data_IF_814346264081
#
_entry.id   IF_814346264081
#
_cell.length_a   1.000
_cell.length_b   1.000
_cell.length_c   1.000
_cell.angle_alpha   90.00
_cell.angle_beta   90.00
_cell.angle_gamma   90.00
#
_symmetry.space_group_name_H-M   'P 1'
#
loop_
_entity.id
_entity.type
_entity.pdbx_description
1 polymer ?
#
# COMPACT_ATOMS: atom_id res chain seq x y z
N UNK A 1 9.00 -20.40 9.12
CA UNK A 1 8.23 -19.54 8.76
C UNK A 1 7.52 -18.76 9.68
N UNK A 2 7.67 -18.59 10.99
CA UNK A 2 7.71 -17.53 11.78
C UNK A 2 8.07 -16.35 11.61
N UNK A 3 9.55 -16.43 10.94
CA UNK A 3 10.16 -15.06 10.93
C UNK A 3 9.08 -14.39 9.28
N UNK A 4 9.27 -15.00 8.46
CA UNK A 4 8.42 -14.44 7.54
C UNK A 4 7.07 -13.62 8.12
N UNK A 5 6.24 -14.22 8.90
CA UNK A 5 4.85 -14.06 9.71
C UNK A 5 4.95 -12.73 10.76
N UNK A 6 5.91 -12.94 11.49
CA UNK A 6 6.49 -11.42 12.58
C UNK A 6 7.01 -10.58 11.03
N UNK A 7 7.56 -10.53 10.37
CA UNK A 7 8.27 -9.44 9.30
C UNK A 7 7.02 -8.93 8.73
N UNK A 8 6.07 -9.86 8.02
CA UNK A 8 4.62 -9.50 7.58
C UNK A 8 3.91 -8.48 8.35
N UNK A 9 3.90 -9.10 9.73
CA UNK A 9 2.77 -8.12 10.67
C UNK A 9 3.75 -7.11 10.97
N UNK A 10 5.02 -6.65 11.60
CA UNK A 10 5.29 -5.35 11.51
C UNK A 10 5.50 -4.88 10.71
N UNK A 11 6.13 -5.25 9.09
CA UNK A 11 5.93 -4.69 8.03
C UNK A 11 4.66 -3.93 7.67
N UNK A 12 3.74 -4.18 7.56
CA UNK A 12 1.97 -4.11 7.82
C UNK A 12 1.47 -2.62 8.25
N UNK A 13 2.15 -2.55 9.96
CA UNK A 13 2.62 -1.23 10.48
C UNK A 13 3.09 -0.22 10.03
N UNK A 14 4.34 -0.50 9.42
CA UNK A 14 5.29 0.20 8.95
C UNK A 14 4.78 0.88 7.96
N UNK A 15 3.57 -0.18 6.76
CA UNK A 15 2.99 0.65 5.78
C UNK A 15 2.24 1.60 5.95
N UNK A 16 1.50 1.41 6.75
CA UNK A 16 0.49 2.13 7.15
C UNK A 16 0.97 3.05 8.38
N UNK A 17 2.21 3.31 9.18
CA UNK A 17 2.48 4.40 9.25
C UNK A 17 3.24 5.74 8.10
N UNK A 18 4.03 5.04 7.20
CA UNK A 18 4.64 5.43 5.76
C UNK A 18 3.53 6.11 5.25
N UNK A 19 1.95 5.54 4.82
CA UNK A 19 1.45 6.01 4.20
C UNK A 19 0.51 7.39 4.75
N UNK A 20 0.07 7.39 6.10
CA UNK A 20 -0.25 8.42 7.08
C UNK A 20 0.58 9.49 7.27
N UNK A 21 1.73 9.06 7.13
CA UNK A 21 3.15 10.22 6.93
C UNK A 21 2.81 10.96 5.36
N UNK A 22 2.99 9.99 4.62
CA UNK A 22 2.77 10.50 3.10
C UNK A 22 1.53 11.22 2.68
N UNK A 23 0.04 10.71 3.05
CA UNK A 23 -1.33 11.40 3.32
C UNK A 23 -0.89 12.86 4.20
N UNK A 24 0.01 12.78 5.21
CA UNK A 24 -0.23 14.33 5.67
C UNK A 24 0.62 15.35 4.62
N UNK A 25 1.78 14.43 3.93
CA UNK A 25 2.98 15.31 3.49
C UNK A 25 2.00 15.95 2.20
N UNK A 26 0.93 15.00 1.45
CA UNK A 26 0.25 15.62 0.36
C UNK A 26 -0.51 16.98 0.49
N UNK A 27 -1.35 16.55 1.73
CA UNK A 27 -2.11 17.65 2.37
C UNK A 27 -1.47 18.72 2.38
N UNK A 28 -0.61 18.55 3.31
CA UNK A 28 0.17 20.09 3.48
C UNK A 28 1.01 20.51 2.48
N UNK A 29 1.58 19.52 1.17
CA UNK A 29 2.04 20.25 0.20
C UNK A 29 1.33 20.95 -1.12
N UNK A 30 -0.38 20.37 -1.05
CA UNK A 30 -1.25 21.20 -1.28
C UNK A 30 -1.66 22.65 -1.47
N UNK A 31 -1.49 22.57 0.37
CA UNK A 31 -2.33 23.78 0.71
C UNK A 31 -1.07 25.13 0.97
N UNK A 32 -0.09 24.08 1.13
CA UNK A 32 1.36 24.96 1.75
C UNK A 32 2.91 24.50 0.57
N UNK A 33 3.41 25.68 0.45
CA UNK A 33 5.10 25.55 -0.73
C UNK A 33 5.73 24.60 0.37
N UNK A 34 5.51 23.33 0.26
CA UNK A 34 6.34 22.18 0.88
C UNK A 34 6.98 21.40 0.00
N UNK A 35 8.53 21.61 -0.62
CA UNK A 35 9.50 20.69 -1.17
C UNK A 35 8.71 19.68 -1.65
N UNK A 36 8.47 19.10 -3.21
CA UNK A 36 8.12 18.06 -3.55
C UNK A 36 8.78 16.96 -3.39
N UNK A 37 10.03 17.09 -3.42
CA UNK A 37 11.22 16.15 -3.37
C UNK A 37 10.58 15.54 -1.82
N UNK A 38 10.43 16.00 -0.86
CA UNK A 38 9.92 15.12 0.26
C UNK A 38 8.93 13.85 0.30
N UNK A 39 7.63 14.59 -0.55
CA UNK A 39 7.07 13.80 -0.57
C UNK A 39 7.34 12.44 -1.93
N UNK A 40 7.79 12.80 -2.75
CA UNK A 40 8.43 12.04 -3.39
C UNK A 40 9.49 10.98 -3.12
N UNK A 41 10.10 11.08 -1.78
CA UNK A 41 10.94 10.40 -1.34
C UNK A 41 10.29 9.54 -0.41
N UNK A 42 9.33 9.98 0.18
CA UNK A 42 8.05 8.82 1.05
C UNK A 42 7.14 8.44 0.53
N UNK A 43 6.77 8.78 -0.78
CA UNK A 43 6.19 7.80 -1.87
C UNK A 43 7.05 6.25 -2.20
N UNK A 44 8.50 7.00 -2.50
CA UNK A 44 9.43 6.02 -2.86
C UNK A 44 9.74 4.56 -1.70
N UNK A 45 9.88 5.34 -0.86
CA UNK A 45 9.72 4.48 0.63
C UNK A 45 8.41 3.81 0.63
N UNK A 46 7.29 4.04 0.36
CA UNK A 46 6.04 3.50 0.58
C UNK A 46 5.88 2.67 0.16
N UNK A 47 6.16 2.99 -1.83
CA UNK A 47 6.18 1.87 -2.10
C UNK A 47 7.40 0.59 -2.30
N UNK A 48 8.09 0.74 -1.83
CA UNK A 48 9.25 -0.49 -1.73
C UNK A 48 9.02 -0.98 -0.24
N UNK A 49 7.83 -0.51 0.63
CA UNK A 49 7.52 -1.29 2.14
C UNK A 49 6.07 -2.06 1.29
N UNK A 50 5.40 -1.65 0.50
CA UNK A 50 3.99 -2.54 0.10
C UNK A 50 4.81 -3.63 -0.66
N UNK A 51 5.91 -3.03 -1.80
CA UNK A 51 6.15 -4.33 -2.35
C UNK A 51 6.71 -5.52 -1.64
N UNK A 52 7.77 -5.43 -0.98
CA UNK A 52 7.96 -6.34 0.62
C UNK A 52 7.11 -6.64 1.03
N UNK A 53 5.69 -5.84 1.34
CA UNK A 53 4.50 -6.64 2.53
C UNK A 53 3.96 -7.33 1.12
N UNK A 54 3.40 -7.05 0.48
CA UNK A 54 2.91 -7.99 -0.59
C UNK A 54 3.94 -8.94 -1.20
N UNK A 55 5.30 -8.96 -1.52
CA UNK A 55 5.93 -10.32 -1.51
C UNK A 55 6.34 -11.30 -0.46
N UNK A 56 5.78 -10.50 0.74
CA UNK A 56 5.85 -11.38 2.07
C UNK A 56 4.00 -12.44 2.04
N UNK A 57 3.28 -11.34 1.68
CA UNK A 57 1.86 -11.66 1.86
C UNK A 57 1.66 -13.36 0.71
N UNK A 58 2.01 -12.79 -0.73
CA UNK A 58 2.33 -13.80 -1.42
C UNK A 58 3.04 -15.32 -1.02
N UNK A 59 4.17 -14.91 -0.90
CA UNK A 59 5.18 -16.28 -0.22
C UNK A 59 4.15 -16.69 1.05
N UNK A 60 3.65 -16.66 2.24
CA UNK A 60 2.68 -16.99 3.07
C UNK A 60 1.11 -17.78 2.47
N UNK A 61 1.31 -17.11 1.65
CA UNK A 61 -0.31 -17.74 0.75
C UNK A 61 0.53 -19.01 -0.05
N UNK A 62 1.34 -19.04 -1.04
CA UNK A 62 2.07 -20.11 -1.77
C UNK A 62 2.75 -21.11 -0.59
N UNK A 63 3.29 -20.90 0.58
CA UNK A 63 3.21 -21.92 1.58
C UNK A 63 1.98 -22.35 2.13
N UNK A 64 1.08 -21.76 2.20
CA UNK A 64 -0.23 -22.13 2.98
C UNK A 64 -1.19 -22.77 1.69
N UNK A 65 -0.20 -23.34 0.54
CA UNK A 65 -1.55 -23.55 -0.68
C UNK A 65 -1.73 -24.74 -0.71
N UNK A 66 -3.09 -25.20 -0.69
CA UNK A 66 -3.23 -26.67 -0.55
C UNK A 66 -4.26 -27.09 -1.90
N UNK A 67 -4.34 -26.37 -2.76
CA UNK A 67 -4.83 -26.43 -4.26
C UNK A 67 -6.21 -25.32 -4.17
N UNK A 68 -6.35 -25.14 -5.62
CA UNK A 68 -7.30 -24.02 -5.62
C UNK A 68 -8.50 -23.98 -5.32
N UNK A 69 -8.94 -25.58 -5.11
CA UNK A 69 -10.70 -25.31 -4.64
C UNK A 69 -10.48 -25.53 -2.89
N UNK A 70 -9.37 -25.14 -2.28
CA UNK A 70 -9.29 -25.40 -0.91
C UNK A 70 -8.98 -23.80 -0.21
N UNK A 71 -8.46 -23.17 -1.07
CA UNK A 71 -8.24 -21.64 -0.71
C UNK A 71 -9.43 -21.13 -0.48
N UNK A 72 -9.83 -20.09 0.62
CA UNK A 72 -11.18 -19.25 0.86
C UNK A 72 -10.98 -18.10 0.02
N UNK A 73 -12.03 -17.97 -0.96
CA UNK A 73 -12.25 -16.66 -1.95
C UNK A 73 -11.93 -15.21 -0.82
N UNK A 74 -11.95 -15.35 0.12
CA UNK A 74 -11.37 -14.26 0.89
C UNK A 74 -9.67 -13.82 0.41
N UNK A 75 -9.14 -14.86 0.21
CA UNK A 75 -7.33 -14.96 0.00
C UNK A 75 -7.05 -14.34 -1.19
N UNK A 76 -8.18 -14.66 -2.42
CA UNK A 76 -7.73 -14.26 -3.77
C UNK A 76 -8.29 -12.98 -3.47
N UNK A 77 -9.62 -12.15 -3.27
CA UNK A 77 -9.64 -11.12 -2.92
C UNK A 77 -9.09 -10.18 -2.30
N UNK A 78 -8.37 -10.62 -1.42
CA UNK A 78 -6.89 -9.56 -0.73
C UNK A 78 -5.72 -9.65 -1.87
N UNK A 79 -5.20 -10.70 -1.95
CA UNK A 79 -4.07 -10.35 -2.94
C UNK A 79 -4.49 -9.35 -3.98
N UNK A 80 -5.16 -9.84 -4.67
CA UNK A 80 -5.90 -9.44 -5.75
C UNK A 80 -5.90 -7.98 -5.39
N UNK A 81 -6.79 -7.30 -4.72
CA UNK A 81 -6.74 -5.77 -4.11
C UNK A 81 -5.82 -5.41 -3.40
N UNK A 82 -4.59 -5.50 -2.92
CA UNK A 82 -3.52 -5.40 -3.06
C UNK A 82 -2.61 -5.32 -4.30
N UNK A 83 -2.37 -6.77 -5.17
CA UNK A 83 -2.10 -6.46 -6.53
C UNK A 83 -2.33 -4.97 -7.04
N UNK A 84 -3.83 -4.69 -7.18
CA UNK A 84 -4.27 -3.07 -7.87
C UNK A 84 -3.97 -2.09 -6.98
N UNK A 85 -4.03 -2.04 -5.23
CA UNK A 85 -3.23 -1.33 -4.63
C UNK A 85 -1.88 -0.93 -4.98
N UNK A 86 -0.96 -1.87 -5.50
CA UNK A 86 0.25 -1.41 -5.96
C UNK A 86 0.15 -1.24 -7.03
N UNK A 87 -0.38 -1.30 -8.08
CA UNK A 87 0.14 -1.04 -9.39
C UNK A 87 -0.79 0.79 -9.23
N UNK A 88 -2.03 0.87 -8.80
CA UNK A 88 -2.14 2.74 -8.50
C UNK A 88 -1.40 3.57 -7.98
N UNK A 89 -0.43 2.91 -7.18
CA UNK A 89 0.70 3.92 -6.29
C UNK A 89 1.72 4.06 -6.73
N UNK A 90 1.74 3.32 -8.41
CA UNK A 90 2.93 3.85 -8.93
C UNK A 90 2.35 4.95 -9.91
N UNK A 91 1.24 4.95 -9.82
CA UNK A 91 0.92 5.78 -11.13
C UNK A 91 1.25 7.30 -11.04
N UNK A 92 1.66 7.79 -9.59
CA UNK A 92 2.44 9.29 -9.45
C UNK A 92 3.75 9.59 -9.90
N UNK A 93 4.66 8.17 -9.86
CA UNK A 93 5.59 7.99 -10.47
C UNK A 93 6.05 8.35 -11.73
N UNK A 94 4.72 8.25 -13.13
CA UNK A 94 4.69 9.02 -13.93
C UNK A 94 4.26 9.94 -14.52
N UNK A 95 3.86 10.77 -13.64
CA UNK A 95 3.83 11.74 -13.47
C UNK A 95 4.93 13.27 -13.32
N UNK A 96 5.85 12.93 -13.69
CA UNK A 96 7.25 13.93 -13.54
C UNK A 96 6.91 15.29 -14.25
N UNK A 97 6.49 15.52 -15.46
CA UNK A 97 6.34 16.58 -16.22
C UNK A 97 4.64 17.35 -15.88
N UNK A 98 3.66 16.65 -14.82
CA UNK A 98 2.53 17.38 -13.89
C UNK A 98 3.42 18.86 -13.43
N UNK A 99 2.29 19.82 -13.66
CA UNK A 99 2.43 21.23 -12.61
C UNK A 99 2.19 20.80 -11.44
N UNK A 100 2.90 21.47 -10.58
CA UNK A 100 2.99 21.02 -9.12
C UNK A 100 1.95 21.01 -8.53
N UNK A 101 0.92 21.92 -8.35
CA UNK A 101 -0.31 21.91 -7.77
C UNK A 101 -1.59 20.99 -8.39
N UNK A 102 -1.28 20.58 -9.65
CA UNK A 102 -1.73 19.12 -10.65
C UNK A 102 -1.35 18.04 -9.63
N UNK A 103 -0.03 17.89 -9.39
CA UNK A 103 0.50 16.53 -9.03
C UNK A 103 0.28 16.48 -7.39
N UNK A 104 0.21 17.57 -6.86
CA UNK A 104 -0.15 17.56 -5.64
C UNK A 104 -1.28 17.03 -5.17
N UNK A 105 -2.09 17.21 -5.92
CA UNK A 105 -3.92 16.89 -5.89
C UNK A 105 -3.89 15.74 -6.21
N UNK A 106 -3.68 15.29 -7.42
CA UNK A 106 -3.70 14.34 -8.02
C UNK A 106 -3.07 12.61 -7.22
N UNK A 107 -2.07 13.23 -6.71
CA UNK A 107 -0.69 11.85 -5.87
C UNK A 107 -2.07 12.05 -4.72
N UNK A 108 -2.58 12.69 -4.22
CA UNK A 108 -3.21 12.92 -2.73
C UNK A 108 -4.27 11.96 -2.86
N UNK A 109 -5.11 12.52 -4.10
CA UNK A 109 -6.42 11.21 -4.67
C UNK A 109 -5.97 9.79 -4.42
N UNK A 110 -4.77 9.60 -5.50
CA UNK A 110 -4.66 8.38 -5.85
C UNK A 110 -3.93 7.67 -4.11
N UNK A 111 -3.09 8.37 -3.15
CA UNK A 111 -2.63 7.74 -1.86
C UNK A 111 -4.37 7.02 -0.99
N UNK A 112 -5.18 8.25 -1.20
CA UNK A 112 -6.57 7.64 -0.68
C UNK A 112 -6.96 7.00 -1.23
N UNK A 113 -7.10 6.70 -2.56
CA UNK A 113 -7.82 5.68 -3.28
C UNK A 113 -7.06 4.26 -2.88
N UNK A 114 -5.58 4.14 -2.73
CA UNK A 114 -4.92 3.07 -2.03
C UNK A 114 -5.12 3.01 -0.50
N UNK A 115 -5.50 3.70 0.02
CA UNK A 115 -5.57 3.34 1.64
C UNK A 115 -7.01 3.19 1.44
N UNK A 116 -7.64 3.60 0.56
CA UNK A 116 -9.32 2.54 0.92
C UNK A 116 -9.35 1.53 0.34
N UNK A 117 -8.39 0.77 -0.57
CA UNK A 117 -8.32 -0.08 -1.44
C UNK A 117 -7.99 -1.40 0.02
N UNK A 118 -6.07 -0.92 0.22
CA UNK A 118 -6.07 -1.88 1.54
C UNK A 118 -6.60 -2.02 2.60
N UNK A 119 -7.70 -0.84 3.35
CA UNK A 119 -8.55 -0.92 3.85
C UNK A 119 -9.34 -2.33 4.19
N UNK A 120 -10.44 -2.14 2.66
CA UNK A 120 -10.74 -2.89 2.38
C UNK A 120 -10.35 -4.35 2.11
N UNK A 121 -9.54 -4.68 1.75
CA UNK A 121 -8.65 -5.44 1.31
C UNK A 121 -8.26 -6.34 2.73
N UNK A 122 -7.63 -5.97 3.69
CA UNK A 122 -7.41 -5.97 4.98
C UNK A 122 -8.91 -6.43 5.79
N UNK A 123 -9.79 -5.62 5.73
CA UNK A 123 -10.95 -6.04 6.83
C UNK A 123 -11.63 -6.93 6.04
N UNK A 124 -11.76 -7.47 4.89
CA UNK A 124 -12.20 -8.90 4.35
C UNK A 124 -11.53 -10.32 5.17
N UNK A 125 -10.37 -9.96 5.53
CA UNK A 125 -9.59 -11.21 6.36
C UNK A 125 -10.39 -11.35 7.38
N UNK A 126 -10.49 -12.76 7.98
CA UNK A 126 -11.19 -13.22 9.12
C UNK A 126 -10.88 -12.63 10.45
N UNK A 127 -9.44 -12.11 10.43
CA UNK A 127 -8.77 -11.44 11.64
C UNK A 127 -8.63 -9.91 11.23
N UNK A 128 -9.15 -9.53 10.02
CA UNK A 128 -9.13 -7.83 10.00
C UNK A 128 -7.55 -7.23 10.28
N UNK A 129 -7.60 -6.29 11.08
CA UNK A 129 -6.69 -5.27 11.29
C UNK A 129 -5.94 -6.07 12.40
N UNK A 130 -6.83 -6.21 13.28
CA UNK A 130 -6.38 -6.30 14.98
C UNK A 130 -5.82 -8.10 15.39
N UNK A 131 -5.59 -8.79 13.79
CA UNK A 131 -4.93 -9.95 14.59
C UNK A 131 -4.04 -10.31 12.97
#
# INVERSE_FOLDING_TARGET
MEFIVLLHGHNRWLVALVWAVLAVQLVVGAVRSMPRRWARLTLLGLLALFALQLLLGIALFVWRWEGLAQVPHYRWEHVVTMLAALLLLHLPLRWKRLEEALWWRRTLWVVLAVGVLVFLGVARLPKGWLG
#
